data_IF_835028837975
#
_entry.id   IF_835028837975
#
_cell.length_a   1.000
_cell.length_b   1.000
_cell.length_c   1.000
_cell.angle_alpha   90.00
_cell.angle_beta   90.00
_cell.angle_gamma   90.00
#
_symmetry.space_group_name_H-M   'P 1'
#
loop_
_entity.id
_entity.type
_entity.pdbx_description
1 polymer ?
#
# COMPACT_ATOMS: atom_id res chain seq x y z
N UNK A 1 48.73 -48.58 -25.49
CA UNK A 1 49.45 -48.14 -25.04
C UNK A 1 49.13 -47.26 -23.95
N UNK A 2 49.45 -46.83 -22.83
CA UNK A 2 49.16 -46.86 -21.59
C UNK A 2 49.38 -46.03 -20.91
N UNK A 3 48.60 -45.06 -20.01
CA UNK A 3 48.98 -44.30 -18.58
C UNK A 3 49.47 -42.14 -19.35
N UNK A 4 49.66 -41.75 -18.12
CA UNK A 4 49.57 -42.06 -16.58
C UNK A 4 48.32 -40.56 -16.29
N UNK A 5 47.52 -40.53 -15.24
CA UNK A 5 47.58 -38.69 -14.61
C UNK A 5 49.00 -38.98 -13.04
N UNK A 6 49.08 -37.80 -12.61
CA UNK A 6 48.38 -38.04 -11.32
C UNK A 6 48.55 -36.66 -10.66
N UNK A 7 47.77 -35.61 -10.21
CA UNK A 7 47.37 -34.93 -8.47
C UNK A 7 48.30 -33.40 -8.21
N UNK A 8 47.20 -32.92 -7.67
CA UNK A 8 46.92 -32.84 -6.45
C UNK A 8 47.51 -31.29 -5.84
N UNK A 9 47.05 -30.71 -4.80
CA UNK A 9 47.08 -30.27 -3.70
C UNK A 9 46.43 -29.22 -3.45
N UNK A 10 45.17 -28.68 -2.74
CA UNK A 10 45.23 -28.47 -1.26
C UNK A 10 44.65 -26.84 -0.97
N UNK A 11 43.08 -26.71 -0.48
CA UNK A 11 43.25 -26.63 0.82
C UNK A 11 43.82 -25.63 1.23
N UNK A 12 42.56 -24.41 2.47
CA UNK A 12 42.98 -23.77 3.71
C UNK A 12 41.57 -23.27 4.06
N UNK A 13 40.58 -23.89 5.06
CA UNK A 13 39.85 -23.76 5.54
C UNK A 13 40.24 -22.98 7.00
N UNK A 14 39.65 -21.95 7.14
CA UNK A 14 39.72 -20.98 8.97
C UNK A 14 38.44 -20.29 9.12
N UNK A 15 37.77 -20.90 9.98
CA UNK A 15 37.19 -20.68 11.00
C UNK A 15 36.88 -19.75 11.93
N UNK A 16 35.75 -19.68 12.23
CA UNK A 16 34.61 -18.99 13.61
C UNK A 16 35.19 -18.30 14.59
N UNK A 17 34.37 -17.75 15.58
CA UNK A 17 34.59 -17.40 16.53
C UNK A 17 34.94 -16.19 17.26
N UNK A 18 33.76 -15.45 17.84
CA UNK A 18 33.55 -14.37 19.09
C UNK A 18 34.57 -14.26 20.31
N UNK A 19 34.50 -12.65 20.49
CA UNK A 19 33.95 -12.45 21.94
C UNK A 19 34.32 -10.64 22.40
N UNK A 20 33.77 -10.18 22.94
CA UNK A 20 33.68 -9.13 23.64
C UNK A 20 33.75 -7.80 23.48
N UNK A 21 33.06 -6.68 24.10
CA UNK A 21 33.12 -6.59 25.53
C UNK A 21 31.44 -5.51 25.46
N UNK A 22 30.83 -5.20 26.63
CA UNK A 22 29.64 -4.41 26.82
C UNK A 22 30.41 -3.00 27.16
N UNK A 23 29.83 -1.98 27.29
CA UNK A 23 30.05 -0.26 27.71
C UNK A 23 28.73 -0.14 28.22
N UNK A 24 28.09 -0.30 29.22
CA UNK A 24 26.97 1.15 29.85
C UNK A 24 28.00 1.92 30.40
N UNK A 25 27.00 3.28 30.06
CA UNK A 25 27.72 4.21 30.75
C UNK A 25 26.58 5.79 30.70
N UNK A 26 25.26 5.30 31.23
CA UNK A 26 25.25 6.78 32.11
C UNK A 26 24.06 7.88 31.55
N UNK A 27 22.71 7.73 31.79
CA UNK A 27 21.89 8.62 31.39
C UNK A 27 22.39 10.26 31.84
N UNK A 28 21.55 11.35 31.56
CA UNK A 28 20.83 12.45 32.01
C UNK A 28 19.53 12.31 31.59
N UNK A 29 19.13 12.26 33.05
CA UNK A 29 17.52 12.08 33.36
C UNK A 29 17.19 14.01 33.23
N UNK A 30 15.97 13.48 32.35
CA UNK A 30 14.63 14.84 32.67
C UNK A 30 14.80 16.01 32.10
N UNK A 31 14.24 16.23 30.55
CA UNK A 31 13.07 16.86 30.72
C UNK A 31 11.63 16.53 29.61
N UNK A 32 10.81 16.06 30.71
CA UNK A 32 9.54 15.99 30.89
C UNK A 32 8.76 17.07 29.73
N UNK A 33 9.28 17.09 28.96
CA UNK A 33 8.34 18.01 27.85
C UNK A 33 6.96 17.50 28.08
N UNK A 34 5.69 18.32 28.14
CA UNK A 34 4.10 18.14 28.22
C UNK A 34 4.32 17.55 26.38
N UNK A 35 4.20 15.94 25.64
CA UNK A 35 3.47 16.23 24.19
C UNK A 35 1.90 16.67 24.37
N UNK A 36 2.09 17.74 23.96
CA UNK A 36 0.67 17.76 22.61
C UNK A 36 0.73 17.41 21.36
N UNK A 37 0.18 16.90 20.50
CA UNK A 37 -0.12 17.03 19.32
C UNK A 37 -0.73 18.42 18.67
N UNK A 38 -0.70 18.67 17.37
CA UNK A 38 -2.15 18.23 16.67
C UNK A 38 -1.49 17.36 15.30
N UNK A 39 -2.29 16.01 15.74
CA UNK A 39 -2.50 15.58 13.76
C UNK A 39 -3.27 16.57 13.26
N UNK A 40 -2.71 17.47 12.44
CA UNK A 40 -3.20 18.09 11.48
C UNK A 40 -4.37 17.39 11.33
N UNK A 41 -6.16 17.74 11.32
CA UNK A 41 -7.02 17.44 11.25
C UNK A 41 -7.07 16.92 9.27
N UNK A 42 -6.72 15.94 8.98
CA UNK A 42 -6.97 15.50 7.71
C UNK A 42 -8.35 15.45 7.07
N UNK A 43 -8.86 16.19 6.30
CA UNK A 43 -10.15 15.84 5.71
C UNK A 43 -10.38 14.74 5.75
N UNK A 44 -11.18 14.03 5.53
CA UNK A 44 -11.48 12.78 5.30
C UNK A 44 -11.54 12.68 3.99
N UNK A 45 -11.69 11.22 3.21
CA UNK A 45 -11.66 11.29 2.00
C UNK A 45 -13.30 11.40 2.11
N UNK A 46 -13.44 12.12 0.29
CA UNK A 46 -14.89 11.47 -0.26
C UNK A 46 -14.77 10.96 -0.72
N UNK A 47 -15.89 9.83 -0.28
CA UNK A 47 -15.74 8.39 -0.88
C UNK A 47 -17.27 8.24 -1.56
N UNK A 48 -17.46 7.37 -2.22
CA UNK A 48 -18.37 6.86 -3.22
C UNK A 48 -18.55 5.17 -2.85
N UNK A 49 -19.70 4.92 -3.11
CA UNK A 49 -19.95 3.62 -2.63
C UNK A 49 -20.25 2.88 -4.18
N UNK A 50 -20.32 3.72 -5.21
CA UNK A 50 -20.81 2.83 -6.37
C UNK A 50 -19.52 2.01 -7.21
N UNK A 51 -19.92 0.95 -7.67
CA UNK A 51 -19.60 0.08 -8.00
C UNK A 51 -18.90 0.25 -9.62
N UNK A 52 -18.35 -0.23 -9.82
CA UNK A 52 -17.58 -0.33 -11.87
C UNK A 52 -18.88 -1.21 -12.29
N UNK A 53 -19.23 -0.78 -13.56
CA UNK A 53 -20.00 -2.03 -14.16
C UNK A 53 -19.52 -3.29 -14.50
N UNK A 54 -18.12 -3.67 -14.26
CA UNK A 54 -17.70 -4.74 -14.36
C UNK A 54 -16.18 -5.07 -12.96
N UNK A 55 -17.25 -5.66 -11.95
CA UNK A 55 -16.27 -6.11 -11.13
C UNK A 55 -14.77 -6.43 -11.13
N UNK A 56 -14.97 -6.58 -12.45
CA UNK A 56 -13.14 -7.06 -12.56
C UNK A 56 -12.13 -5.92 -12.66
N UNK A 57 -12.75 -4.54 -13.01
CA UNK A 57 -11.96 -3.44 -12.88
C UNK A 57 -11.53 -3.04 -11.28
N UNK A 58 -12.11 -3.61 -10.23
CA UNK A 58 -11.56 -3.46 -8.98
C UNK A 58 -10.53 -3.95 -8.77
N UNK A 59 -9.95 -5.37 -9.46
CA UNK A 59 -8.89 -6.47 -9.05
C UNK A 59 -8.06 -5.93 -10.33
N UNK A 60 -8.48 -5.92 -11.45
CA UNK A 60 -7.39 -5.37 -12.74
C UNK A 60 -7.27 -4.35 -13.68
N UNK A 61 -7.11 -3.10 -12.44
CA UNK A 61 -6.79 -1.72 -12.67
C UNK A 61 -5.50 -1.58 -13.70
N UNK A 62 -5.99 -0.53 -15.03
CA UNK A 62 -4.90 -0.45 -16.10
C UNK A 62 -4.54 1.05 -15.82
N UNK A 63 -5.62 1.76 -15.22
CA UNK A 63 -5.03 3.46 -15.05
C UNK A 63 -5.23 3.78 -13.56
N UNK A 64 -4.74 4.91 -12.93
CA UNK A 64 -4.49 5.47 -11.78
C UNK A 64 -6.16 5.41 -11.18
N UNK A 65 -7.19 6.30 -12.46
CA UNK A 65 -8.45 6.41 -11.95
C UNK A 65 -9.15 4.93 -11.37
N UNK A 66 -9.09 3.98 -12.34
CA UNK A 66 -9.58 2.62 -11.86
C UNK A 66 -8.84 1.86 -10.68
N UNK A 67 -7.18 2.58 -9.87
CA UNK A 67 -6.35 1.93 -9.36
C UNK A 67 -7.52 2.30 -7.73
N UNK A 68 -8.32 3.56 -7.85
CA UNK A 68 -9.43 3.62 -6.42
C UNK A 68 -10.13 2.81 -6.08
N UNK A 69 -10.50 1.96 -7.11
CA UNK A 69 -11.62 0.40 -7.18
C UNK A 69 -10.63 -0.47 -6.41
N UNK A 70 -9.42 -0.60 -6.79
CA UNK A 70 -8.81 -1.57 -5.85
C UNK A 70 -8.34 -1.23 -4.99
N UNK A 71 -8.00 -0.12 -4.55
CA UNK A 71 -7.53 0.50 -3.10
C UNK A 71 -8.74 0.62 -2.20
N UNK A 72 -10.26 0.64 -2.80
CA UNK A 72 -11.27 0.71 -1.72
C UNK A 72 -11.48 -1.33 -1.52
N UNK A 73 -11.30 -2.17 -2.19
CA UNK A 73 -11.23 -3.00 -1.86
C UNK A 73 -10.01 -4.09 -1.19
N UNK A 74 -8.88 -3.32 -1.20
CA UNK A 74 -7.82 -3.53 0.06
C UNK A 74 -8.42 -2.97 1.08
N UNK A 75 -9.34 -1.76 1.14
CA UNK A 75 -9.58 -1.68 2.50
C UNK A 75 -10.80 -2.27 3.17
N UNK A 76 -11.26 -2.24 2.43
CA UNK A 76 -12.44 -3.60 2.49
C UNK A 76 -11.83 -4.89 3.37
N UNK A 77 -10.75 -5.38 2.72
CA UNK A 77 -10.14 -6.69 3.91
C UNK A 77 -9.85 -5.69 5.17
N UNK A 78 -8.99 -4.97 5.21
CA UNK A 78 -8.34 -4.40 6.32
C UNK A 78 -9.42 -4.26 7.52
N UNK A 79 -10.68 -3.19 6.76
CA UNK A 79 -11.95 -3.49 7.76
C UNK A 79 -12.40 -4.45 8.54
N UNK A 80 -12.36 -5.42 7.28
CA UNK A 80 -13.19 -7.21 8.05
C UNK A 80 -12.49 -7.66 9.05
N UNK A 81 -10.80 -7.26 8.71
CA UNK A 81 -9.76 -7.67 9.99
C UNK A 81 -9.89 -7.36 11.15
N UNK A 82 -9.83 -6.23 11.26
CA UNK A 82 -10.03 -5.29 12.64
C UNK A 82 -11.22 -5.49 12.93
N UNK A 83 -12.02 -5.24 12.21
CA UNK A 83 -13.76 -5.65 12.90
C UNK A 83 -13.76 -6.60 13.83
N UNK A 84 -13.64 -8.06 12.75
CA UNK A 84 -13.28 -9.04 13.81
C UNK A 84 -12.40 -9.52 14.99
N UNK A 85 -11.14 -8.93 14.91
CA UNK A 85 -10.53 -8.80 15.85
C UNK A 85 -10.64 -7.24 17.48
N UNK A 86 -11.66 -6.76 16.78
CA UNK A 86 -12.22 -6.04 17.98
C UNK A 86 -13.54 -7.21 18.79
N UNK A 87 -13.99 -7.43 17.57
CA UNK A 87 -15.29 -8.19 18.17
C UNK A 87 -14.62 -9.15 19.09
N UNK A 88 -13.69 -10.11 18.68
CA UNK A 88 -12.80 -11.09 19.50
C UNK A 88 -12.38 -10.45 20.67
N UNK A 89 -11.99 -9.87 20.84
CA UNK A 89 -11.21 -8.81 22.01
C UNK A 89 -12.15 -8.38 23.18
N UNK A 90 -13.76 -7.62 22.40
CA UNK A 90 -14.51 -7.41 23.18
C UNK A 90 -15.03 -8.68 23.88
N UNK A 91 -15.34 -9.57 23.51
CA UNK A 91 -16.18 -11.24 23.93
C UNK A 91 -14.76 -11.87 24.88
N UNK A 92 -13.84 -11.35 24.34
CA UNK A 92 -12.87 -11.43 25.88
C UNK A 92 -12.69 -10.78 26.92
N UNK A 93 -13.47 -9.57 26.80
CA UNK A 93 -13.33 -8.71 27.46
C UNK A 93 -11.78 -7.61 28.15
N UNK A 94 -11.18 -8.10 26.92
CA UNK A 94 -9.93 -7.36 26.50
C UNK A 94 -9.84 -6.11 25.26
N UNK A 95 -8.44 -5.26 25.46
CA UNK A 95 -8.60 -4.33 24.50
C UNK A 95 -7.50 -4.53 23.66
N UNK A 96 -7.34 -4.29 22.60
CA UNK A 96 -6.09 -4.43 21.24
C UNK A 96 -5.70 -3.02 21.36
N UNK A 97 -4.13 -3.04 21.26
CA UNK A 97 -3.60 -1.67 20.89
C UNK A 97 -3.78 -1.14 20.07
N UNK A 98 -3.93 0.56 20.37
CA UNK A 98 -4.05 1.16 19.06
C UNK A 98 -3.32 1.32 18.00
N UNK A 99 -4.43 0.88 16.88
CA UNK A 99 -3.44 1.08 15.40
C UNK A 99 -3.99 2.45 14.38
N UNK A 100 -2.44 2.46 13.54
CA UNK A 100 -2.90 3.71 12.72
C UNK A 100 -4.30 3.66 12.61
N UNK A 101 -5.32 4.68 11.88
CA UNK A 101 -6.09 4.83 10.86
C UNK A 101 -5.87 4.26 9.70
N UNK A 102 -7.00 3.07 8.97
CA UNK A 102 -6.64 2.74 7.77
C UNK A 102 -6.98 3.78 6.96
N UNK A 103 -6.35 3.74 5.61
CA UNK A 103 -5.96 4.95 4.62
C UNK A 103 -6.16 3.83 2.63
N UNK A 104 -6.43 4.43 2.23
CA UNK A 104 -6.36 4.10 0.91
C UNK A 104 -5.26 4.37 0.01
N UNK A 105 -4.48 3.65 0.18
CA UNK A 105 -2.78 3.95 -0.60
C UNK A 105 -2.85 3.24 -1.49
N UNK A 106 -1.98 5.00 -2.50
CA UNK A 106 -1.86 4.64 -3.82
C UNK A 106 -0.76 3.47 -4.35
N UNK A 107 -1.36 2.95 -5.58
CA UNK A 107 -0.16 2.00 -6.37
C UNK A 107 0.70 2.96 -7.33
N UNK A 108 2.12 2.82 -6.85
CA UNK A 108 3.31 3.71 -7.64
C UNK A 108 2.74 2.76 -8.97
N UNK A 109 2.62 1.44 -9.52
CA UNK A 109 2.64 1.26 -10.50
C UNK A 109 1.30 1.58 -11.78
N UNK A 110 0.69 2.51 -10.82
CA UNK A 110 -0.52 2.82 -11.37
C UNK A 110 -0.83 4.54 -10.90
N UNK A 111 -0.44 5.41 -10.75
CA UNK A 111 -0.38 6.69 -10.15
C UNK A 111 -1.35 7.61 -10.43
N UNK A 112 -2.27 7.83 -9.95
CA UNK A 112 -3.62 8.74 -10.19
C UNK A 112 -3.42 9.99 -10.28
N UNK A 113 -2.43 10.23 -11.07
CA UNK A 113 -2.13 11.57 -11.48
C UNK A 113 -3.40 13.11 -11.19
N UNK A 114 -3.87 12.53 -11.51
CA UNK A 114 -5.66 13.52 -11.38
C UNK A 114 -5.66 13.75 -10.49
N UNK A 115 -5.51 12.58 -9.63
CA UNK A 115 -5.98 12.88 -7.62
C UNK A 115 -4.64 13.65 -7.32
N UNK A 116 -3.31 13.10 -7.60
CA UNK A 116 -2.13 13.50 -6.86
C UNK A 116 -1.75 15.09 -7.25
N UNK A 117 -2.13 15.19 -8.11
CA UNK A 117 -1.82 16.84 -8.93
C UNK A 117 -3.02 17.83 -8.04
N UNK A 118 -3.76 17.11 -7.81
CA UNK A 118 -4.81 18.44 -6.68
C UNK A 118 -4.26 18.17 -5.58
N UNK A 119 -4.34 16.71 -4.55
CA UNK A 119 -4.47 16.49 -3.41
C UNK A 119 -3.00 16.37 -2.95
N UNK A 120 -1.70 15.48 -3.32
CA UNK A 120 -0.37 15.54 -3.14
C UNK A 120 -0.37 13.64 -2.41
N UNK A 121 0.46 13.65 -1.94
CA UNK A 121 0.76 12.00 -1.94
C UNK A 121 0.25 11.76 -0.46
N UNK A 122 0.28 12.62 0.61
CA UNK A 122 0.32 12.63 2.07
C UNK A 122 -1.53 12.01 2.38
N UNK A 123 -2.11 12.66 1.41
CA UNK A 123 -3.85 12.29 1.00
C UNK A 123 -4.14 11.23 1.03
N UNK A 124 -3.49 10.55 1.32
CA UNK A 124 -3.79 8.99 1.46
C UNK A 124 -5.21 8.72 2.27
N UNK A 125 -6.28 9.21 1.89
CA UNK A 125 -7.12 9.79 2.57
C UNK A 125 -8.03 9.02 3.70
N UNK A 126 -8.02 9.29 4.85
CA UNK A 126 -8.23 8.47 6.20
C UNK A 126 -9.58 7.59 5.66
N UNK A 127 -9.94 6.59 5.43
CA UNK A 127 -10.98 6.01 6.01
C UNK A 127 -11.75 6.72 6.67
N UNK A 128 -12.75 7.10 6.71
CA UNK A 128 -14.09 7.37 7.28
C UNK A 128 -14.10 6.34 8.59
N UNK A 129 -13.76 6.49 9.97
CA UNK A 129 -13.38 5.61 11.02
C UNK A 129 -15.17 5.62 11.18
N UNK A 130 -15.56 4.83 11.99
CA UNK A 130 -16.82 4.36 12.88
C UNK A 130 -16.70 4.81 13.83
N UNK A 131 -17.81 5.45 14.95
CA UNK A 131 -18.10 6.38 16.16
C UNK A 131 -17.38 5.01 16.96
N UNK A 132 -16.56 5.20 18.01
CA UNK A 132 -15.65 4.81 19.06
C UNK A 132 -16.86 3.78 19.98
N UNK A 133 -16.06 2.55 19.90
CA UNK A 133 -17.03 1.57 20.48
C UNK A 133 -16.49 1.45 22.36
N UNK A 134 -17.26 1.14 23.40
CA UNK A 134 -17.10 1.24 24.78
C UNK A 134 -15.34 1.08 25.16
N UNK A 135 -15.27 1.23 26.06
CA UNK A 135 -13.89 1.14 26.62
C UNK A 135 -13.97 -0.21 27.44
N UNK A 136 -12.41 -1.08 26.94
CA UNK A 136 -11.91 -2.34 27.47
C UNK A 136 -12.09 -2.35 28.77
N UNK A 137 -12.31 -3.29 29.47
CA UNK A 137 -12.61 -3.36 31.13
C UNK A 137 -11.27 -3.52 31.31
N UNK A 138 -10.43 -4.83 30.53
CA UNK A 138 -8.63 -4.98 30.79
C UNK A 138 -7.76 -4.71 29.84
N UNK A 139 -6.73 -4.65 29.93
CA UNK A 139 -5.58 -5.00 28.63
C UNK A 139 -5.27 -6.27 28.62
N UNK A 140 -5.79 -6.54 27.71
CA UNK A 140 -5.29 -7.98 26.83
C UNK A 140 -4.03 -8.26 27.35
N UNK A 141 -3.65 -9.97 27.41
CA UNK A 141 -1.80 -10.28 27.31
C UNK A 141 -2.17 -10.75 26.07
N UNK A 142 -0.71 -10.51 25.87
CA UNK A 142 -0.15 -11.36 24.38
C UNK A 142 -0.76 -12.24 23.63
N UNK A 143 -0.87 -12.98 24.46
CA UNK A 143 -1.27 -14.46 23.97
C UNK A 143 -3.00 -13.80 23.27
N UNK A 144 -3.85 -13.55 24.20
CA UNK A 144 -4.92 -12.79 23.57
C UNK A 144 -5.16 -11.88 22.44
N UNK A 145 -4.09 -11.04 22.42
CA UNK A 145 -3.67 -10.36 21.35
C UNK A 145 -3.55 -10.83 19.94
N UNK A 146 -2.73 -11.68 19.69
CA UNK A 146 -2.19 -12.93 19.15
C UNK A 146 -3.55 -13.25 18.85
N UNK A 147 -4.26 -14.17 19.72
CA UNK A 147 -5.32 -14.61 19.17
C UNK A 147 -6.20 -14.26 18.39
N UNK A 148 -6.41 -12.98 18.84
CA UNK A 148 -7.47 -12.13 18.10
C UNK A 148 -7.30 -11.03 16.57
N UNK A 149 -5.74 -10.94 16.72
CA UNK A 149 -5.43 -10.91 15.83
C UNK A 149 -5.13 -11.52 14.64
N UNK A 150 -5.22 -13.14 14.89
CA UNK A 150 -4.87 -14.23 13.85
C UNK A 150 -6.69 -14.35 13.69
N UNK A 151 -7.39 -14.41 14.35
CA UNK A 151 -8.83 -14.32 13.64
C UNK A 151 -9.22 -13.20 12.89
N UNK A 152 -8.89 -11.99 13.45
CA UNK A 152 -8.97 -11.17 12.19
C UNK A 152 -8.35 -11.36 10.75
N UNK A 153 -6.90 -11.74 10.35
CA UNK A 153 -6.56 -11.96 9.60
C UNK A 153 -7.02 -12.68 8.72
N UNK A 154 -7.83 -14.36 9.28
CA UNK A 154 -8.29 -15.38 8.61
C UNK A 154 -9.27 -14.44 8.02
N UNK A 155 -10.30 -13.85 9.11
CA UNK A 155 -11.42 -13.27 8.36
C UNK A 155 -11.35 -12.27 6.92
N UNK A 156 -9.93 -11.58 7.12
CA UNK A 156 -9.81 -10.81 5.93
C UNK A 156 -9.65 -11.60 4.70
N UNK A 157 -8.74 -12.63 5.24
CA UNK A 157 -7.71 -13.57 4.33
C UNK A 157 -8.99 -14.01 3.37
N UNK A 158 -10.05 -14.20 3.97
CA UNK A 158 -11.56 -15.46 3.42
C UNK A 158 -11.94 -13.98 2.45
N UNK A 159 -12.30 -13.14 2.70
CA UNK A 159 -12.85 -11.79 1.68
C UNK A 159 -11.70 -11.75 0.70
N UNK A 160 -10.37 -11.79 0.60
CA UNK A 160 -9.56 -11.64 -0.38
C UNK A 160 -9.35 -13.19 -1.28
N UNK A 161 -9.72 -14.24 -0.76
CA UNK A 161 -9.41 -15.33 -1.57
C UNK A 161 -9.85 -14.95 -2.40
N UNK A 162 -10.78 -14.31 -3.17
CA UNK A 162 -12.38 -14.36 -4.14
C UNK A 162 -11.31 -13.37 -5.41
N UNK A 163 -10.18 -13.12 -4.87
CA UNK A 163 -10.09 -12.15 -6.02
C UNK A 163 -8.35 -12.26 -5.78
N UNK A 164 -7.58 -12.21 -5.09
CA UNK A 164 -6.37 -11.89 -4.40
C UNK A 164 -5.17 -13.05 -5.44
N UNK A 165 -5.51 -14.25 -5.82
CA UNK A 165 -4.70 -14.98 -6.44
C UNK A 165 -4.73 -13.92 -7.87
N UNK A 166 -5.92 -14.20 -8.62
CA UNK A 166 -5.70 -13.29 -9.71
C UNK A 166 -4.73 -11.59 -10.07
N UNK A 167 -5.44 -11.25 -8.96
CA UNK A 167 -4.87 -9.73 -8.50
C UNK A 167 -3.38 -9.94 -8.85
N UNK A 168 -2.89 -11.31 -8.01
CA UNK A 168 -1.31 -10.96 -7.88
C UNK A 168 -0.58 -11.24 -9.15
N UNK A 169 -1.25 -12.29 -10.00
CA UNK A 169 -1.39 -12.24 -11.32
C UNK A 169 -0.47 -11.42 -12.38
N UNK A 170 -2.36 -10.28 -11.87
CA UNK A 170 -2.16 -8.93 -12.74
C UNK A 170 -0.80 -8.05 -12.37
N UNK A 171 -0.98 -8.12 -11.10
CA UNK A 171 -0.04 -6.73 -10.66
C UNK A 171 1.58 -7.40 -11.23
N UNK A 172 2.05 -8.96 -11.66
CA UNK A 172 3.43 -9.44 -12.02
C UNK A 172 3.41 -8.23 -12.94
N UNK A 173 2.07 -8.52 -13.97
CA UNK A 173 1.91 -8.39 -15.46
C UNK A 173 2.30 -6.53 -15.62
N UNK A 174 1.85 -6.17 -14.44
CA UNK A 174 2.18 -4.36 -14.29
C UNK A 174 3.03 -4.20 -14.11
N UNK A 175 3.72 -4.54 -13.18
CA UNK A 175 5.02 -4.61 -12.83
C UNK A 175 6.17 -4.72 -14.29
N UNK A 176 6.13 -5.85 -14.79
CA UNK A 176 6.94 -6.05 -15.92
C UNK A 176 6.43 -4.78 -16.81
N UNK A 177 5.40 -4.56 -17.33
CA UNK A 177 5.31 -3.39 -18.05
C UNK A 177 6.01 -2.25 -17.92
N UNK A 178 7.15 -1.53 -16.79
CA UNK A 178 7.98 -0.72 -16.55
C UNK A 178 9.01 -0.85 -17.38
N UNK A 179 9.23 -1.93 -17.65
CA UNK A 179 10.53 -2.53 -18.68
C UNK A 179 10.76 -2.28 -19.86
N UNK A 180 8.99 -1.52 -20.48
CA UNK A 180 8.61 -1.35 -21.95
C UNK A 180 10.06 -0.89 -22.46
N UNK A 181 10.24 -0.74 -23.67
CA UNK A 181 11.31 0.46 -23.97
C UNK A 181 10.98 1.55 -23.97
N UNK A 182 9.67 2.04 -24.54
CA UNK A 182 9.03 3.31 -25.11
C UNK A 182 8.77 3.89 -23.87
N UNK A 183 8.37 3.03 -22.22
CA UNK A 183 8.10 3.92 -21.13
C UNK A 183 9.36 4.30 -20.46
N UNK A 184 10.75 3.23 -20.69
CA UNK A 184 12.10 3.34 -19.97
C UNK A 184 12.18 4.54 -20.79
N UNK A 185 12.28 4.83 -21.67
CA UNK A 185 12.49 5.75 -22.88
C UNK A 185 11.86 7.44 -22.18
N UNK A 186 10.43 7.45 -21.87
CA UNK A 186 9.71 8.88 -21.32
C UNK A 186 9.93 8.89 -19.84
N UNK A 187 10.36 7.93 -19.13
CA UNK A 187 10.45 7.89 -17.68
C UNK A 187 12.21 9.15 -17.82
N UNK A 188 13.39 8.89 -18.61
CA UNK A 188 13.95 9.35 -18.36
C UNK A 188 14.16 11.20 -18.74
N UNK A 189 12.72 11.48 -18.96
CA UNK A 189 12.74 12.67 -19.37
C UNK A 189 12.20 13.29 -17.68
N UNK A 190 12.00 12.18 -16.66
CA UNK A 190 11.46 12.94 -15.80
C UNK A 190 11.85 13.68 -15.15
N UNK A 191 13.88 13.62 -14.53
CA UNK A 191 14.32 14.42 -13.73
C UNK A 191 14.30 15.88 -14.32
N UNK A 192 14.26 15.97 -15.94
CA UNK A 192 14.33 17.18 -16.80
C UNK A 192 13.08 17.95 -16.10
N UNK A 193 12.08 17.59 -16.31
CA UNK A 193 10.43 18.51 -15.89
C UNK A 193 10.84 18.34 -14.57
N UNK A 194 11.57 18.00 -13.55
CA UNK A 194 11.06 17.81 -12.49
C UNK A 194 12.83 19.08 -11.86
N UNK A 195 13.24 19.02 -12.53
CA UNK A 195 14.26 20.24 -12.37
C UNK A 195 14.09 21.54 -12.61
N UNK A 196 12.95 21.58 -13.89
CA UNK A 196 12.11 22.89 -14.51
C UNK A 196 11.48 23.11 -13.43
N UNK A 197 10.45 22.27 -12.35
CA UNK A 197 9.76 22.61 -11.57
C UNK A 197 10.66 23.20 -9.63
N UNK A 198 11.86 23.00 -9.75
CA UNK A 198 13.05 22.84 -8.83
C UNK A 198 13.39 22.29 -7.93
N UNK A 199 12.79 21.12 -8.39
CA UNK A 199 13.36 19.53 -7.52
C UNK A 199 14.38 18.41 -8.52
N UNK A 200 15.48 19.02 -7.76
CA UNK A 200 17.00 18.58 -8.23
C UNK A 200 17.06 17.21 -7.90
N UNK A 201 16.41 15.91 -8.86
CA UNK A 201 16.29 14.63 -8.52
C UNK A 201 16.84 13.89 -9.54
N UNK A 202 17.36 12.26 -9.35
CA UNK A 202 18.02 11.82 -10.49
C UNK A 202 17.09 10.92 -11.41
N UNK A 203 16.29 10.79 -10.24
CA UNK A 203 14.89 9.87 -11.04
C UNK A 203 13.64 9.65 -10.31
N UNK A 204 12.65 8.86 -10.26
CA UNK A 204 11.49 8.92 -9.74
C UNK A 204 11.60 7.87 -7.83
N UNK A 205 12.65 7.14 -7.89
CA UNK A 205 12.55 6.92 -6.84
C UNK A 205 13.75 8.19 -5.29
N UNK A 206 14.72 8.87 -6.48
CA UNK A 206 15.12 10.05 -5.51
C UNK A 206 14.07 11.27 -5.70
N UNK A 207 13.05 11.24 -6.37
CA UNK A 207 11.67 11.92 -5.89
C UNK A 207 11.43 11.73 -4.87
N UNK A 208 10.68 10.56 -4.53
CA UNK A 208 9.72 9.74 -3.67
C UNK A 208 10.50 9.81 -2.63
N UNK A 209 12.04 9.97 -2.37
CA UNK A 209 12.90 9.98 -0.94
C UNK A 209 13.04 11.22 -1.29
N UNK A 210 12.62 12.33 -1.41
CA UNK A 210 12.66 13.84 -1.35
C UNK A 210 11.41 14.07 -0.33
N UNK A 211 10.58 13.47 -1.02
CA UNK A 211 9.05 13.55 -0.59
C UNK A 211 8.77 13.43 0.75
N UNK A 212 9.59 12.01 0.78
CA UNK A 212 9.48 11.51 2.48
C UNK A 212 10.20 11.90 3.28
N UNK A 213 11.23 12.70 2.88
CA UNK A 213 12.08 13.49 3.99
C UNK A 213 11.52 14.94 4.08
N UNK A 214 10.66 15.18 3.27
CA UNK A 214 10.22 16.55 3.10
C UNK A 214 8.83 16.38 3.69
N UNK A 215 8.16 15.26 3.56
CA UNK A 215 7.09 15.35 4.72
C UNK A 215 7.00 14.84 6.51
N UNK A 216 7.79 14.04 6.29
CA UNK A 216 8.87 13.86 7.86
C UNK A 216 9.00 15.30 8.54
N UNK A 217 9.69 16.14 8.20
CA UNK A 217 10.22 17.28 8.40
C UNK A 217 9.54 18.54 8.38
N UNK A 218 7.90 18.92 7.63
CA UNK A 218 7.21 19.29 7.54
C UNK A 218 6.54 19.90 8.90
N UNK A 219 6.38 20.81 8.73
CA UNK A 219 5.50 21.60 10.13
C UNK A 219 3.70 21.54 9.76
N UNK A 220 3.13 21.18 10.77
CA UNK A 220 1.73 21.07 10.81
C UNK A 220 1.21 22.04 9.80
N UNK A 221 1.31 22.87 10.00
CA UNK A 221 0.74 24.21 8.89
C UNK A 221 1.29 24.33 7.80
N UNK A 222 2.83 23.65 7.31
CA UNK A 222 2.95 23.42 5.81
C UNK A 222 2.76 22.27 4.98
N UNK A 223 2.20 21.42 5.90
CA UNK A 223 2.15 19.94 5.43
C UNK A 223 1.46 19.96 4.26
N UNK A 224 0.36 20.77 3.97
CA UNK A 224 -0.83 20.28 3.45
C UNK A 224 -0.38 21.23 2.35
N UNK A 225 0.33 22.12 2.08
CA UNK A 225 1.05 22.97 1.43
C UNK A 225 1.77 22.28 0.43
N UNK A 226 3.18 21.59 1.06
CA UNK A 226 4.29 20.70 0.74
C UNK A 226 3.77 19.85 -0.11
N UNK A 227 2.90 18.83 0.71
CA UNK A 227 2.36 17.42 -0.03
C UNK A 227 1.70 17.66 -1.01
N UNK A 228 0.42 19.45 -1.71
CA UNK A 228 -0.02 19.25 -2.69
C UNK A 228 1.24 19.61 -3.72
N UNK A 229 1.84 20.49 -3.47
CA UNK A 229 3.33 21.17 -4.35
C UNK A 229 4.03 20.57 -5.10
N UNK A 230 4.32 19.11 -4.07
CA UNK A 230 5.25 17.84 -4.67
C UNK A 230 4.17 17.05 -5.51
N UNK A 231 3.07 16.82 -5.12
CA UNK A 231 2.11 16.45 -5.81
C UNK A 231 1.88 16.81 -7.25
N UNK A 232 1.54 17.84 -7.46
CA UNK A 232 1.20 18.76 -8.60
C UNK A 232 2.03 18.72 -9.69
N UNK A 233 3.44 18.72 -8.93
CA UNK A 233 4.85 18.49 -9.66
C UNK A 233 5.18 17.35 -10.76
N UNK A 234 4.75 16.51 -9.52
CA UNK A 234 5.03 14.84 -10.15
C UNK A 234 4.01 14.61 -11.04
N UNK A 235 2.59 15.00 -10.81
CA UNK A 235 1.41 14.65 -11.60
C UNK A 235 1.86 15.29 -13.20
N UNK A 236 2.34 16.66 -13.38
CA UNK A 236 2.49 17.27 -14.23
C UNK A 236 3.78 16.55 -15.47
N UNK A 237 4.79 16.07 -14.17
CA UNK A 237 6.00 15.60 -15.06
C UNK A 237 5.84 14.22 -15.60
N UNK A 238 4.98 13.71 -14.66
CA UNK A 238 4.78 11.79 -15.27
C UNK A 238 3.68 11.95 -16.04
N UNK A 239 2.94 12.85 -16.20
CA UNK A 239 1.80 12.94 -17.40
C UNK A 239 2.03 12.12 -18.68
N UNK A 240 3.25 13.16 -19.53
CA UNK A 240 4.19 12.43 -20.75
C UNK A 240 4.37 10.52 -20.37
N UNK A 241 5.12 10.39 -19.16
CA UNK A 241 5.02 9.09 -18.79
C UNK A 241 3.99 8.13 -18.83
N UNK A 242 2.91 8.63 -18.44
CA UNK A 242 1.49 8.00 -17.64
C UNK A 242 1.28 7.71 -19.50
N UNK A 243 1.09 8.65 -20.37
CA UNK A 243 0.06 8.58 -21.57
C UNK A 243 1.11 7.40 -22.26
N UNK A 244 2.26 6.90 -22.23
CA UNK A 244 2.72 5.75 -22.75
C UNK A 244 2.40 4.50 -22.13
N UNK A 245 2.73 4.52 -20.69
CA UNK A 245 2.07 3.20 -20.06
C UNK A 245 0.51 3.05 -20.41
N UNK A 246 0.00 3.80 -19.79
CA UNK A 246 -1.32 3.65 -20.11
C UNK A 246 -2.01 2.66 -20.76
N UNK A 247 -1.56 3.46 -22.44
CA UNK A 247 -2.26 2.20 -23.23
C UNK A 247 -1.73 0.69 -23.53
N UNK A 248 -0.43 0.85 -22.96
CA UNK A 248 0.70 -0.38 -22.81
C UNK A 248 -0.19 -1.45 -21.78
N UNK A 249 -0.52 -0.70 -20.60
CA UNK A 249 -1.04 -1.68 -19.77
C UNK A 249 -2.96 -2.04 -20.19
N UNK A 250 -3.72 -1.22 -20.56
CA UNK A 250 -4.52 -1.45 -21.45
C UNK A 250 -4.83 -3.16 -22.15
N UNK A 251 -3.53 -2.66 -23.44
CA UNK A 251 -3.68 -4.01 -24.05
C UNK A 251 -3.25 -4.78 -22.98
N UNK A 252 -2.46 -4.85 -22.28
CA UNK A 252 -1.72 -5.74 -21.10
C UNK A 252 -3.12 -6.63 -20.54
N UNK A 253 -3.83 -5.68 -20.53
CA UNK A 253 -5.63 -6.02 -19.62
C UNK A 253 -6.28 -6.57 -20.47
N UNK A 254 -6.33 -6.20 -21.80
CA UNK A 254 -7.09 -7.45 -22.58
C UNK A 254 -6.65 -8.44 -22.84
N UNK A 255 -5.51 -8.62 -23.36
CA UNK A 255 -4.33 -10.32 -23.03
C UNK A 255 -4.92 -10.50 -22.15
N UNK A 256 -4.43 -10.19 -21.00
CA UNK A 256 -4.83 -11.35 -19.76
C UNK A 256 -6.12 -11.56 -19.11
N UNK A 257 -7.01 -10.81 -19.65
CA UNK A 257 -8.57 -11.37 -19.56
C UNK A 257 -8.92 -12.45 -20.58
N UNK A 258 -8.15 -12.39 -21.66
CA UNK A 258 -8.47 -13.46 -22.90
C UNK A 258 -7.96 -14.89 -21.99
N UNK A 259 -6.47 -14.91 -21.84
CA UNK A 259 -5.22 -15.95 -21.26
C UNK A 259 -6.21 -16.34 -20.29
N UNK A 260 -6.84 -15.78 -19.34
CA UNK A 260 -7.77 -15.76 -17.67
C UNK A 260 -9.06 -15.80 -18.00
N UNK A 261 -9.72 -15.81 -19.20
CA UNK A 261 -10.78 -16.09 -19.42
C UNK A 261 -11.90 -16.83 -18.29
N UNK A 262 -11.34 -18.11 -18.20
CA UNK A 262 -11.87 -18.66 -16.96
C UNK A 262 -12.24 -18.05 -15.66
N UNK A 263 -11.19 -18.26 -14.97
CA UNK A 263 -10.57 -17.28 -13.52
C UNK A 263 -11.29 -15.67 -13.32
N UNK A 264 -11.16 -15.40 -14.52
CA UNK A 264 -11.94 -13.51 -14.67
C UNK A 264 -13.97 -13.66 -14.65
N UNK A 265 -14.42 -14.92 -15.10
CA UNK A 265 -15.80 -15.73 -15.32
C UNK A 265 -16.25 -15.88 -13.59
N UNK A 266 -15.00 -16.18 -13.12
CA UNK A 266 -15.08 -16.76 -11.82
C UNK A 266 -15.19 -15.84 -10.51
N UNK A 267 -14.31 -14.89 -11.16
CA UNK A 267 -14.51 -13.51 -9.98
C UNK A 267 -15.12 -12.97 -10.31
N UNK A 268 -15.81 -12.83 -11.46
CA UNK A 268 -17.15 -11.99 -11.67
C UNK A 268 -18.25 -12.31 -10.99
N UNK A 269 -18.31 -13.90 -10.55
CA UNK A 269 -19.43 -14.37 -10.17
C UNK A 269 -19.21 -14.40 -8.80
N UNK A 270 -18.31 -14.08 -7.90
CA UNK A 270 -18.08 -14.00 -6.98
C UNK A 270 -17.85 -13.04 -6.14
N UNK A 271 -17.16 -11.64 -6.90
CA UNK A 271 -16.67 -10.94 -5.60
C UNK A 271 -17.57 -9.72 -5.51
N UNK A 272 -19.05 -9.27 -6.24
CA UNK A 272 -19.53 -8.44 -5.54
C UNK A 272 -20.45 -9.74 -4.43
N UNK A 273 -21.16 -10.99 -4.76
CA UNK A 273 -21.56 -11.96 -3.59
C UNK A 273 -20.86 -11.90 -2.59
N UNK A 274 -19.30 -11.89 -2.54
CA UNK A 274 -18.55 -12.11 -0.78
C UNK A 274 -18.25 -10.52 -0.79
N UNK A 275 -18.47 -9.63 -1.75
CA UNK A 275 -17.97 -7.95 -0.60
C UNK A 275 -19.58 -7.96 0.38
N UNK A 276 -20.87 -8.19 -0.77
CA UNK A 276 -21.77 -8.03 0.41
C UNK A 276 -22.23 -9.19 1.11
N UNK A 277 -21.49 -10.09 1.55
CA UNK A 277 -21.47 -11.20 2.53
C UNK A 277 -20.90 -10.18 3.65
N UNK A 278 -19.17 -9.93 3.31
CA UNK A 278 -18.63 -9.26 4.35
C UNK A 278 -19.30 -8.29 4.86
N UNK A 279 -19.88 -7.11 3.70
CA UNK A 279 -20.44 -6.33 4.51
C UNK A 279 -21.61 -6.26 5.73
N UNK A 280 -22.53 -7.42 5.38
CA UNK A 280 -23.49 -8.27 6.16
C UNK A 280 -23.01 -8.61 7.39
N UNK A 281 -21.92 -9.43 7.25
CA UNK A 281 -21.62 -10.30 8.58
C UNK A 281 -20.71 -9.21 9.60
N UNK A 282 -19.67 -8.35 9.03
CA UNK A 282 -18.58 -8.03 9.87
C UNK A 282 -19.28 -6.05 9.94
N UNK A 283 -20.33 -5.57 9.35
CA UNK A 283 -20.68 -4.16 9.38
C UNK A 283 -19.45 -3.14 8.65
N UNK A 284 -18.59 -3.97 7.93
CA UNK A 284 -17.31 -3.00 7.01
C UNK A 284 -18.64 -2.69 6.04
N UNK A 285 -17.86 -1.67 5.29
CA UNK A 285 -18.50 -1.22 4.05
C UNK A 285 -18.06 -0.24 3.02
N UNK A 286 -17.86 -1.01 1.66
CA UNK A 286 -16.89 -1.18 0.57
C UNK A 286 -17.22 0.58 0.18
N UNK A 287 -15.87 1.04 0.08
CA UNK A 287 -15.56 2.58 -0.19
C UNK A 287 -14.77 3.14 -1.21
N UNK A 288 -14.62 3.58 -1.68
CA UNK A 288 -14.13 4.05 -2.81
C UNK A 288 -13.18 5.55 -2.77
N UNK A 289 -12.23 5.91 -2.65
CA UNK A 289 -11.62 7.24 -3.28
C UNK A 289 -12.13 8.18 -4.70
N UNK A 290 -12.93 9.38 -4.01
CA UNK A 290 -13.30 10.03 -5.24
C UNK A 290 -12.04 11.46 -5.59
N UNK A 291 -12.32 12.22 -6.54
CA UNK A 291 -11.79 12.71 -7.24
C UNK A 291 -12.08 13.82 -6.51
#
# INVERSE_FOLDING_TARGET
MPRTTPASVALAATAALLLGACSATTEPTAATGPVPGPTATVAPARVTHTLPDDPALMVLPATGAESRWTQGLDVLGQQVTRSVAADCAREAGTGLPPEPPLAFISYAELPDLAYLGRHGFGHGTEVPVPAASATPVRTGSDAEIRRCRARGEAAGEKVREAYLPLQRLWFGELSASRRDPAAVRALRTLSGCLTDKGYRVRDEEAFFALVDRTMMNASTADYARQDRALGSAYATCMRPVEAVREPLRRTLRRQFLDRHAQEVRKLRAALVPTVRDAERTYGARLMFPTP
#
